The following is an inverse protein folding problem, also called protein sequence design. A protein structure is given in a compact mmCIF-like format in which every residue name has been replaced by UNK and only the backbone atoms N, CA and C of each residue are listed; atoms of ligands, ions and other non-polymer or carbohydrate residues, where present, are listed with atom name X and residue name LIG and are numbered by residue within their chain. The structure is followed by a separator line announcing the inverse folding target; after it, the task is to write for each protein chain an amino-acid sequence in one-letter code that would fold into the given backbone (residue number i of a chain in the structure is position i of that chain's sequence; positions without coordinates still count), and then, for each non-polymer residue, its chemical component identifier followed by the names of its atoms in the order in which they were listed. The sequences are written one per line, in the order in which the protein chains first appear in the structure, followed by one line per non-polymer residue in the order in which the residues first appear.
data_IF_168883268651
#
_entry.id   IF_168883268651
#
_cell.length_a   1.000
_cell.length_b   1.000
_cell.length_c   1.000
_cell.angle_alpha   90.00
_cell.angle_beta   90.00
_cell.angle_gamma   90.00
#
_symmetry.space_group_name_H-M   'P 1'
#
loop_
_entity.id
_entity.type
_entity.pdbx_description
1 polymer ?
#
# COMPACT_ATOMS: atom_id res chain seq x y z
N UNK A 1 -6.54 19.99 -5.42
CA UNK A 1 -7.39 18.59 -5.07
C UNK A 1 -6.79 17.51 -6.51
N UNK A 2 -7.38 16.32 -6.19
CA UNK A 2 -6.58 15.25 -7.06
C UNK A 2 -7.98 15.35 -8.47
N UNK A 3 -8.73 15.72 -7.85
CA UNK A 3 -9.79 16.24 -8.85
C UNK A 3 -9.15 17.49 -10.07
N UNK A 4 -8.27 18.00 -9.55
CA UNK A 4 -7.40 19.37 -10.11
C UNK A 4 -6.67 18.63 -11.07
N UNK A 5 -6.04 17.81 -10.38
CA UNK A 5 -4.61 17.54 -11.50
C UNK A 5 -3.60 17.64 -10.45
N UNK A 6 -3.80 18.39 -9.16
CA UNK A 6 -2.87 18.94 -8.19
C UNK A 6 -2.04 17.69 -7.11
N UNK A 7 -1.13 17.43 -6.78
CA UNK A 7 -0.30 16.58 -6.06
C UNK A 7 -0.69 17.34 -5.16
N UNK A 8 -1.58 16.62 -4.08
CA UNK A 8 -1.32 17.67 -2.24
C UNK A 8 0.17 17.37 -1.56
N UNK A 9 0.87 18.32 -1.12
CA UNK A 9 1.90 18.73 -0.66
C UNK A 9 2.70 17.33 0.54
N UNK A 10 1.56 16.77 0.70
CA UNK A 10 1.43 15.64 2.02
C UNK A 10 0.41 14.38 2.16
N UNK A 11 0.64 13.43 1.81
CA UNK A 11 -0.25 12.22 1.72
C UNK A 11 -0.72 12.21 3.27
N UNK A 12 -2.13 11.86 3.41
CA UNK A 12 -2.21 11.37 4.61
C UNK A 12 -2.02 10.03 4.87
N UNK A 13 -1.58 9.76 6.50
CA UNK A 13 -1.15 8.31 6.94
C UNK A 13 -2.53 7.66 6.99
N UNK A 14 -1.72 6.22 7.23
CA UNK A 14 -2.77 4.91 7.27
C UNK A 14 -3.29 5.01 8.63
N UNK A 15 -4.55 5.15 8.87
CA UNK A 15 -5.05 5.12 10.31
C UNK A 15 -5.15 3.70 11.13
N UNK A 16 -5.11 2.86 10.11
CA UNK A 16 -5.43 1.07 10.87
C UNK A 16 -6.80 1.03 10.45
N UNK A 17 -7.46 -0.09 11.43
CA UNK A 17 -8.54 -0.52 11.21
C UNK A 17 -9.42 0.60 11.50
N UNK A 18 -10.86 0.90 10.75
CA UNK A 18 -11.77 1.41 11.33
C UNK A 18 -12.02 1.16 12.73
N UNK A 19 -12.47 1.98 13.51
CA UNK A 19 -12.84 2.39 15.48
C UNK A 19 -13.75 3.52 15.42
N UNK A 20 -14.60 3.58 16.51
CA UNK A 20 -15.46 4.56 17.01
C UNK A 20 -14.71 6.28 17.02
N UNK A 21 -13.86 5.85 17.37
CA UNK A 21 -12.76 7.11 17.74
C UNK A 21 -11.63 7.16 16.46
N UNK A 22 -11.78 7.84 15.01
CA UNK A 22 -10.68 7.36 14.10
C UNK A 22 -9.69 8.55 14.33
N UNK A 23 -8.32 8.46 14.21
CA UNK A 23 -7.67 9.36 14.18
C UNK A 23 -7.63 9.87 12.79
N UNK A 24 -7.23 11.10 12.79
CA UNK A 24 -7.01 11.77 10.98
C UNK A 24 -6.39 10.67 10.05
N UNK A 25 -6.86 10.02 8.90
CA UNK A 25 -5.80 9.55 8.22
C UNK A 25 -6.73 8.28 7.51
N UNK A 26 -5.97 7.66 6.18
CA UNK A 26 -6.60 6.54 5.75
C UNK A 26 -7.13 5.28 6.80
N UNK A 27 -8.58 4.98 6.93
CA UNK A 27 -9.29 4.18 7.56
C UNK A 27 -8.81 2.26 7.23
N UNK A 28 -7.44 1.87 7.20
CA UNK A 28 -7.18 1.02 6.46
C UNK A 28 -5.78 1.05 7.01
N UNK A 29 -5.30 -0.34 6.85
CA UNK A 29 -3.99 -0.73 7.76
C UNK A 29 -2.85 -0.52 6.55
N UNK A 30 -1.64 -0.31 6.52
CA UNK A 30 -0.65 0.04 5.59
C UNK A 30 -0.28 -1.63 5.07
N UNK A 31 -0.05 -2.79 6.05
CA UNK A 31 0.50 -4.31 5.95
C UNK A 31 -0.69 -4.47 4.84
N UNK A 32 -2.00 -4.19 5.03
CA UNK A 32 -3.41 -5.12 4.27
C UNK A 32 -3.21 -4.36 2.54
N UNK A 33 -2.40 -2.88 2.89
CA UNK A 33 -2.23 -2.06 1.48
C UNK A 33 -1.25 -2.56 0.48
N UNK A 34 -0.28 -2.98 1.19
CA UNK A 34 0.74 -3.46 0.56
C UNK A 34 0.74 -4.64 0.25
N UNK A 35 -0.16 -5.77 1.00
CA UNK A 35 -0.39 -6.49 0.89
C UNK A 35 -1.26 -7.08 -0.89
N UNK A 36 -2.40 -6.17 -0.72
CA UNK A 36 -3.09 -5.30 -2.20
C UNK A 36 -2.52 -5.48 -3.21
N UNK A 37 -1.65 -4.16 -3.03
CA UNK A 37 -0.84 -4.03 -4.06
C UNK A 37 0.05 -5.30 -4.69
N UNK A 38 0.77 -5.67 -3.78
CA UNK A 38 1.40 -7.24 -4.45
C UNK A 38 0.85 -8.03 -4.84
N UNK A 39 -0.65 -8.41 -4.42
CA UNK A 39 -1.59 -9.50 -5.13
C UNK A 39 -1.80 -8.73 -6.41
N UNK A 40 -2.71 -7.55 -6.54
CA UNK A 40 -2.93 -7.32 -7.66
C UNK A 40 -1.49 -6.79 -9.06
N UNK A 41 -0.55 -6.60 -8.15
CA UNK A 41 0.51 -6.33 -9.17
C UNK A 41 1.09 -7.83 -9.75
N UNK A 42 1.10 -8.97 -8.98
CA UNK A 42 1.68 -10.34 -9.35
C UNK A 42 0.63 -10.69 -10.40
N UNK A 43 -0.67 -10.24 -10.47
CA UNK A 43 -1.62 -10.77 -11.36
C UNK A 43 -1.94 -9.76 -12.52
N UNK A 44 -1.03 -8.73 -12.31
CA UNK A 44 -1.10 -7.94 -13.36
C UNK A 44 -0.42 -8.65 -15.13
N UNK A 45 -0.51 -8.14 -16.21
CA UNK A 45 -0.01 -9.52 -17.14
C UNK A 45 1.45 -8.65 -17.48
N UNK A 46 2.57 -9.44 -18.16
CA UNK A 46 3.67 -9.03 -18.00
C UNK A 46 3.92 -8.00 -18.18
N UNK A 47 3.50 -7.56 -20.11
CA UNK A 47 3.70 -6.56 -20.18
C UNK A 47 3.12 -5.13 -20.30
N UNK A 48 2.42 -5.42 -18.94
CA UNK A 48 1.84 -3.71 -18.45
C UNK A 48 2.40 -3.04 -17.03
N UNK A 49 2.44 -2.39 -17.22
CA UNK A 49 3.48 -1.32 -16.25
C UNK A 49 2.42 -1.22 -15.04
N UNK A 50 3.18 -1.59 -13.62
CA UNK A 50 2.61 -2.19 -12.42
C UNK A 50 2.96 -3.65 -12.34
N UNK A 51 3.28 -4.44 -13.59
CA UNK A 51 3.43 -5.89 -13.17
C UNK A 51 4.98 -6.33 -11.96
N UNK A 52 4.76 -6.96 -11.00
CA UNK A 52 5.12 -8.12 -10.60
C UNK A 52 5.39 -9.09 -10.87
N UNK A 53 7.30 -9.53 -11.02
CA UNK A 53 7.81 -10.65 -11.01
C UNK A 53 7.37 -11.80 -9.89
N UNK A 54 6.94 -12.92 -10.13
CA UNK A 54 6.50 -13.79 -9.25
C UNK A 54 7.79 -14.38 -8.68
N UNK A 55 8.93 -14.38 -9.27
CA UNK A 55 10.23 -14.37 -8.37
C UNK A 55 10.78 -13.96 -7.24
N UNK A 56 10.12 -12.63 -7.46
CA UNK A 56 10.61 -11.69 -6.24
C UNK A 56 10.23 -11.84 -4.98
N UNK A 57 11.11 -11.50 -3.90
CA UNK A 57 10.61 -11.57 -2.44
C UNK A 57 9.34 -11.14 -2.40
N UNK A 58 8.49 -11.45 -1.35
CA UNK A 58 7.46 -10.78 -0.92
C UNK A 58 7.44 -9.38 -0.30
N UNK A 59 6.82 -8.37 -1.00
CA UNK A 59 6.76 -7.11 -0.98
C UNK A 59 6.95 -6.69 0.13
N UNK A 60 6.72 -7.17 1.60
CA UNK A 60 6.83 -6.64 3.35
C UNK A 60 8.19 -6.85 3.08
N UNK A 61 8.62 -8.30 2.94
CA UNK A 61 10.23 -8.39 2.74
C UNK A 61 11.38 -7.48 2.60
N UNK A 62 10.93 -7.12 1.21
CA UNK A 62 11.76 -5.55 -0.13
C UNK A 62 11.56 -4.97 0.88
N UNK A 63 10.70 -4.27 1.46
CA UNK A 63 10.38 -2.87 2.18
C UNK A 63 10.89 -3.17 3.60
N UNK A 64 11.40 -3.67 4.33
CA UNK A 64 12.17 -4.27 5.07
C UNK A 64 10.97 -4.41 6.67
N UNK A 65 9.64 -4.44 6.20
CA UNK A 65 8.52 -4.56 7.49
C UNK A 65 8.50 -5.85 7.59
N UNK A 66 9.21 -6.92 8.58
CA UNK A 66 9.33 -8.01 9.29
C UNK A 66 8.15 -7.62 10.81
N UNK A 67 7.52 -8.78 11.35
CA UNK A 67 6.87 -9.52 12.26
C UNK A 67 7.68 -8.74 13.08
N UNK A 68 9.17 -8.38 13.31
CA UNK A 68 10.06 -7.47 14.33
C UNK A 68 9.71 -6.27 14.56
N UNK A 69 9.59 -5.62 13.22
CA UNK A 69 9.89 -4.29 13.18
C UNK A 69 8.84 -3.48 12.52
N UNK A 70 7.63 -3.71 13.46
CA UNK A 70 6.22 -3.27 14.04
C UNK A 70 5.77 -3.05 15.19
#
# INVERSE_FOLDING_TARGET
CAKEGKQPKKLLRFAGMPRQIMPKGLPFELKSYLELVELTGRCIREDKRGYIESTHLPLLERVNISSENW
#
